data_IF_591121456251
#
_entry.id   IF_591121456251
#
_cell.length_a   1.000
_cell.length_b   1.000
_cell.length_c   1.000
_cell.angle_alpha   90.00
_cell.angle_beta   90.00
_cell.angle_gamma   90.00
#
_symmetry.space_group_name_H-M   'P 1'
#
loop_
_entity.id
_entity.type
_entity.pdbx_description
1 polymer ?
#
# COMPACT_ATOMS: atom_id res chain seq x y z
N UNK A 1 10.41 1.44 -8.50
CA UNK A 1 10.95 2.53 -8.71
C UNK A 1 10.24 2.92 -9.48
N UNK A 2 10.36 4.40 -9.28
CA UNK A 2 9.25 5.48 -10.09
C UNK A 2 9.94 6.78 -9.85
N UNK A 3 10.07 7.67 -10.92
CA UNK A 3 10.11 8.79 -11.14
C UNK A 3 9.35 9.92 -11.30
N UNK A 4 9.34 11.11 -10.40
CA UNK A 4 8.72 11.64 -10.14
C UNK A 4 9.71 13.24 -9.96
N UNK A 5 8.96 13.87 -10.78
CA UNK A 5 9.75 15.20 -10.92
C UNK A 5 11.16 15.36 -10.86
N UNK A 6 12.26 14.38 -11.27
CA UNK A 6 13.37 14.02 -11.90
C UNK A 6 13.63 13.33 -10.52
N UNK A 7 13.25 12.90 -9.60
CA UNK A 7 13.69 12.49 -8.19
C UNK A 7 13.18 11.11 -8.19
N UNK A 8 14.35 10.10 -7.94
CA UNK A 8 13.62 8.99 -7.91
C UNK A 8 13.69 8.29 -6.80
N UNK A 9 12.22 7.63 -6.53
CA UNK A 9 11.74 6.65 -5.22
C UNK A 9 11.59 5.74 -5.77
N UNK A 10 12.54 5.03 -4.29
CA UNK A 10 12.63 3.43 -4.17
C UNK A 10 11.48 2.84 -3.09
N UNK A 11 10.88 1.88 -3.73
CA UNK A 11 9.67 0.96 -2.95
C UNK A 11 10.60 -0.11 -2.16
N UNK A 12 9.54 -0.70 -1.07
CA UNK A 12 10.01 -2.34 -0.62
C UNK A 12 10.61 -3.07 -1.89
N UNK A 13 9.46 -3.23 -2.18
CA UNK A 13 9.73 -4.36 -3.63
C UNK A 13 11.23 -3.74 -4.26
N UNK A 14 11.48 -2.82 -4.17
CA UNK A 14 12.36 -2.51 -5.34
C UNK A 14 14.06 -2.61 -4.08
N UNK A 15 13.74 -2.70 -3.25
CA UNK A 15 15.06 -3.20 -2.24
C UNK A 15 14.50 -4.61 -2.19
N UNK A 16 13.91 -5.37 -2.29
CA UNK A 16 13.58 -7.03 -2.38
C UNK A 16 14.24 -7.35 -3.42
N UNK A 17 14.12 -6.43 -5.09
CA UNK A 17 14.60 -7.09 -5.93
C UNK A 17 15.81 -7.12 -6.08
N UNK A 18 16.84 -5.94 -5.15
CA UNK A 18 17.87 -5.93 -5.28
C UNK A 18 18.58 -7.03 -4.81
N UNK A 19 18.03 -7.40 -3.52
CA UNK A 19 18.69 -8.40 -2.86
C UNK A 19 18.60 -9.51 -3.35
N UNK A 20 17.23 -9.64 -4.24
CA UNK A 20 17.13 -11.19 -4.55
C UNK A 20 18.04 -10.77 -6.11
N UNK A 21 18.04 -10.08 -7.03
CA UNK A 21 19.53 -10.20 -8.45
C UNK A 21 19.04 -8.24 -8.34
N UNK A 22 20.57 -8.23 -8.26
CA UNK A 22 21.16 -6.58 -8.80
C UNK A 22 21.11 -6.23 -10.15
N UNK A 23 20.86 -7.69 -10.94
CA UNK A 23 20.52 -7.10 -12.78
C UNK A 23 19.02 -6.25 -12.33
N UNK A 24 18.13 -7.08 -11.84
CA UNK A 24 16.65 -6.35 -11.93
C UNK A 24 16.32 -4.89 -11.50
N UNK A 25 17.34 -4.24 -10.19
CA UNK A 25 17.63 -2.80 -10.47
C UNK A 25 17.78 -2.43 -11.22
N UNK A 26 18.96 -2.60 -12.34
CA UNK A 26 19.61 -2.06 -13.69
C UNK A 26 18.48 -2.14 -14.57
N UNK A 27 17.75 -3.19 -14.73
CA UNK A 27 16.89 -3.18 -15.76
C UNK A 27 15.34 -2.22 -15.64
N UNK A 28 15.24 -1.99 -14.43
CA UNK A 28 14.05 -1.11 -13.65
C UNK A 28 14.68 0.87 -13.74
N UNK A 29 15.95 0.55 -13.98
CA UNK A 29 16.37 1.81 -13.68
C UNK A 29 16.46 2.49 -15.30
N UNK A 30 16.58 1.39 -16.32
CA UNK A 30 16.38 1.49 -17.43
C UNK A 30 15.50 1.94 -18.17
N UNK A 31 14.51 0.93 -17.48
CA UNK A 31 12.85 1.15 -17.89
C UNK A 31 12.30 2.76 -17.25
N UNK A 32 12.86 3.23 -16.12
CA UNK A 32 12.59 4.74 -16.11
C UNK A 32 12.68 6.06 -16.84
N UNK A 33 13.60 5.52 -17.83
CA UNK A 33 14.49 6.04 -18.96
C UNK A 33 13.66 5.75 -20.53
N UNK A 34 13.69 4.78 -20.58
CA UNK A 34 13.30 4.18 -21.94
C UNK A 34 12.30 2.85 -20.60
N UNK A 35 10.66 2.52 -21.64
CA UNK A 35 10.02 1.64 -21.12
C UNK A 35 10.95 0.45 -22.17
N UNK A 36 10.47 -0.54 -21.15
CA UNK A 36 11.15 -2.11 -21.77
C UNK A 36 10.02 -2.99 -21.90
N UNK A 37 10.01 -3.96 -23.01
CA UNK A 37 9.54 -4.74 -23.20
C UNK A 37 8.75 -5.75 -21.64
N UNK A 38 7.77 -6.12 -21.81
CA UNK A 38 7.31 -6.12 -20.64
C UNK A 38 6.55 -7.56 -20.68
N UNK A 39 6.13 -9.00 -20.16
CA UNK A 39 5.79 -9.72 -20.50
C UNK A 39 4.32 -9.62 -20.22
N UNK A 40 3.44 -10.16 -21.01
CA UNK A 40 1.55 -9.97 -20.82
C UNK A 40 1.68 -10.68 -19.38
N UNK A 41 0.62 -10.44 -18.57
CA UNK A 41 -0.03 -11.19 -17.71
C UNK A 41 -0.73 -12.39 -17.85
N UNK A 42 -0.80 -13.43 -18.30
CA UNK A 42 -1.72 -14.46 -18.34
C UNK A 42 -3.04 -14.53 -17.83
N UNK A 43 -4.21 -15.14 -18.18
CA UNK A 43 -5.54 -15.24 -17.84
C UNK A 43 -5.57 -15.59 -16.05
N UNK A 44 -4.52 -16.16 -15.78
CA UNK A 44 -4.37 -16.56 -14.31
C UNK A 44 -3.93 -15.54 -13.33
N UNK A 45 -2.82 -15.13 -13.89
CA UNK A 45 -2.75 -13.78 -13.38
C UNK A 45 -3.51 -12.96 -13.07
N UNK A 46 -4.65 -12.02 -14.59
CA UNK A 46 -5.70 -11.50 -14.23
C UNK A 46 -6.40 -12.13 -13.36
N UNK A 47 -7.10 -12.71 -13.41
CA UNK A 47 -7.75 -13.59 -12.45
C UNK A 47 -7.86 -13.48 -10.75
N UNK A 48 -6.32 -14.02 -10.55
CA UNK A 48 -5.86 -13.57 -9.06
C UNK A 48 -5.77 -12.07 -8.85
N UNK A 49 -5.56 -11.06 -10.20
CA UNK A 49 -5.66 -9.59 -9.70
C UNK A 49 -7.11 -9.19 -9.43
N UNK A 50 -7.83 -9.69 -10.28
CA UNK A 50 -9.29 -9.30 -9.86
C UNK A 50 -9.97 -9.95 -8.36
N UNK A 51 -9.80 -10.86 -8.42
CA UNK A 51 -10.14 -11.96 -6.80
C UNK A 51 -9.35 -10.61 -5.65
N UNK A 52 -7.99 -10.68 -5.93
CA UNK A 52 -7.65 -9.56 -4.62
C UNK A 52 -8.46 -8.28 -4.81
N UNK A 53 -8.51 -7.18 -5.68
CA UNK A 53 -9.39 -6.40 -5.64
C UNK A 53 -10.75 -6.32 -5.73
N UNK A 54 -11.34 -7.48 -5.46
CA UNK A 54 -12.79 -8.06 -5.10
C UNK A 54 -12.48 -7.89 -3.60
N UNK A 55 -11.25 -8.75 -2.45
CA UNK A 55 -11.10 -9.40 -1.73
C UNK A 55 -11.21 -8.01 -0.48
N UNK A 56 -10.42 -7.34 -1.46
CA UNK A 56 -9.90 -5.56 -0.30
C UNK A 56 -10.98 -5.01 -0.31
N UNK A 57 -11.96 -4.51 -1.63
CA UNK A 57 -13.00 -3.59 -1.80
C UNK A 57 -13.81 -4.08 -1.04
N UNK A 58 -14.59 -5.38 -0.41
CA UNK A 58 -15.32 -6.20 0.65
C UNK A 58 -15.35 -5.95 1.72
N UNK A 59 -13.13 -6.38 1.87
CA UNK A 59 -13.21 -6.13 3.82
C UNK A 59 -13.14 -4.42 3.65
N UNK A 60 -12.77 -3.53 2.82
CA UNK A 60 -13.14 -2.10 3.21
C UNK A 60 -15.01 -1.52 3.18
N UNK A 61 -15.52 -2.70 3.00
CA UNK A 61 -16.95 -2.18 3.34
C UNK A 61 -17.49 -3.01 4.62
N UNK A 62 -16.76 -4.32 5.22
CA UNK A 62 -16.75 -4.74 6.25
C UNK A 62 -16.16 -3.53 7.06
N UNK A 63 -15.10 -2.82 7.03
CA UNK A 63 -14.40 -1.58 8.21
C UNK A 63 -15.10 -0.53 8.26
N UNK A 64 -15.64 -0.05 7.20
CA UNK A 64 -16.74 1.01 7.27
C UNK A 64 -17.53 1.19 8.12
N UNK A 65 -17.99 -0.17 8.57
CA UNK A 65 -19.59 -0.72 9.20
C UNK A 65 -18.80 -0.81 10.75
N UNK A 66 -17.77 -1.33 10.75
CA UNK A 66 -17.04 -1.56 11.97
C UNK A 66 -15.96 -0.45 12.57
N UNK A 67 -15.67 0.26 12.16
CA UNK A 67 -15.14 1.53 12.75
C UNK A 67 -15.48 2.83 12.77
N UNK A 68 -15.35 3.62 13.48
CA UNK A 68 -15.95 5.16 13.86
C UNK A 68 -15.31 6.03 12.94
N UNK A 69 -14.06 5.27 12.85
CA UNK A 69 -13.31 6.67 11.24
C UNK A 69 -12.35 5.91 10.59
N UNK A 70 -12.45 5.98 9.40
CA UNK A 70 -12.12 5.37 8.42
C UNK A 70 -11.72 6.19 7.32
N UNK A 71 -10.67 6.54 7.16
CA UNK A 71 -10.44 7.60 5.92
C UNK A 71 -9.89 6.61 4.70
N UNK A 72 -10.18 7.23 3.63
CA UNK A 72 -9.87 6.75 2.27
C UNK A 72 -8.96 7.80 1.49
N UNK A 73 -7.47 6.96 1.91
CA UNK A 73 -6.51 7.48 0.49
C UNK A 73 -6.29 7.50 -0.73
N UNK A 74 -7.32 6.67 -1.14
CA UNK A 74 -7.18 5.91 -2.48
C UNK A 74 -7.26 6.53 -3.62
N UNK A 75 -8.36 7.86 -3.75
CA UNK A 75 -8.51 9.00 -4.23
C UNK A 75 -6.98 9.91 -4.48
N UNK A 76 -5.79 9.80 -3.64
CA UNK A 76 -4.93 10.89 -4.18
C UNK A 76 -3.59 9.77 -4.99
N UNK A 77 -3.89 8.77 -5.48
CA UNK A 77 -3.47 7.33 -6.52
C UNK A 77 -2.44 8.79 -7.37
N UNK A 78 -3.19 8.97 -8.00
CA UNK A 78 -1.89 10.05 -9.05
C UNK A 78 -1.38 11.44 -8.57
N UNK A 79 -1.19 11.74 -7.68
CA UNK A 79 -0.50 12.45 -6.80
C UNK A 79 0.56 11.96 -5.06
N UNK A 80 1.79 11.55 -5.15
CA UNK A 80 2.01 11.40 -3.83
C UNK A 80 2.23 12.05 -3.14
N UNK A 81 2.42 13.56 -3.24
CA UNK A 81 2.32 14.38 -2.51
C UNK A 81 1.25 14.82 -1.71
N UNK A 82 0.16 14.57 -2.38
CA UNK A 82 -1.29 14.92 -1.67
C UNK A 82 -1.41 13.75 -0.85
N UNK A 83 -0.94 12.34 -1.66
CA UNK A 83 -1.12 11.19 -1.00
C UNK A 83 -0.83 10.98 0.87
N UNK A 84 0.84 11.43 0.52
CA UNK A 84 1.60 11.50 1.69
C UNK A 84 0.86 12.42 3.11
N UNK A 85 0.76 13.19 2.15
CA UNK A 85 0.10 14.95 2.97
C UNK A 85 -1.49 14.52 3.63
N UNK A 86 -2.28 13.17 3.17
CA UNK A 86 -3.63 13.33 3.15
C UNK A 86 -3.45 11.98 4.21
N UNK A 87 -2.79 11.05 4.17
CA UNK A 87 -2.11 10.21 5.33
C UNK A 87 -1.46 10.80 6.57
N UNK A 88 -0.48 11.79 6.50
CA UNK A 88 -0.32 12.32 7.82
C UNK A 88 -0.95 13.08 8.64
N UNK A 89 -2.32 14.03 7.75
CA UNK A 89 -3.35 14.35 8.27
C UNK A 89 -4.47 13.53 9.54
N UNK A 90 -4.45 12.34 8.25
CA UNK A 90 -5.34 10.98 8.86
C UNK A 90 -5.07 10.42 10.36
N UNK A 91 -3.54 10.63 10.38
CA UNK A 91 -2.61 10.34 11.19
C UNK A 91 -2.74 11.08 12.62
N UNK A 92 -2.54 12.26 12.33
CA UNK A 92 -2.37 13.51 13.49
C UNK A 92 -3.87 13.40 14.06
N UNK A 93 -5.21 12.98 13.12
CA UNK A 93 -6.42 13.37 13.66
C UNK A 93 -6.56 11.87 14.73
N UNK A 94 -5.65 10.91 14.15
CA UNK A 94 -6.38 9.57 14.84
C UNK A 94 -7.17 8.89 14.68
N UNK A 95 -7.20 8.90 13.17
CA UNK A 95 -8.24 7.77 11.96
C UNK A 95 -8.11 6.62 12.97
N UNK A 96 -9.05 5.62 12.82
CA UNK A 96 -8.75 4.19 13.50
C UNK A 96 -8.30 3.11 12.59
N UNK A 97 -8.63 3.41 10.88
CA UNK A 97 -7.96 2.91 10.17
C UNK A 97 -7.93 3.90 9.07
N UNK A 98 -6.80 3.94 7.98
CA UNK A 98 -6.49 4.32 6.78
C UNK A 98 -6.53 3.41 5.97
N UNK A 99 -6.53 3.61 4.77
CA UNK A 99 -7.06 2.97 3.22
C UNK A 99 -6.06 3.58 2.49
N UNK A 100 -5.55 2.82 2.00
CA UNK A 100 -4.20 2.91 0.90
C UNK A 100 -3.44 4.09 1.22
N UNK A 101 -2.88 3.58 2.37
CA UNK A 101 -2.27 5.18 3.01
C UNK A 101 -0.49 5.12 2.04
N UNK A 102 -0.19 6.42 2.11
CA UNK A 102 0.88 6.70 1.40
C UNK A 102 1.90 6.92 2.22
N UNK A 103 3.30 6.65 2.36
CA UNK A 103 4.28 7.07 3.27
C UNK A 103 5.83 7.33 2.95
N UNK A 104 6.30 8.22 2.71
CA UNK A 104 7.69 8.93 2.26
C UNK A 104 8.47 9.32 3.62
N UNK A 105 9.85 8.41 3.48
CA UNK A 105 11.02 9.04 4.14
C UNK A 105 12.12 9.24 3.20
N UNK A 106 12.72 10.73 2.95
CA UNK A 106 13.74 10.87 1.78
C UNK A 106 13.20 10.33 0.59
N UNK A 107 14.35 9.51 0.03
CA UNK A 107 13.78 8.80 -1.05
C UNK A 107 13.70 7.64 -1.11
N UNK A 108 12.46 6.90 -0.08
CA UNK A 108 11.93 6.12 0.34
C UNK A 108 10.33 6.05 0.07
N UNK A 109 9.95 4.97 -0.65
CA UNK A 109 7.90 5.52 -0.64
C UNK A 109 8.09 4.06 -0.21
N UNK A 110 6.35 3.89 0.89
CA UNK A 110 5.61 3.19 0.92
C UNK A 110 4.42 2.97 1.06
N UNK A 111 3.74 2.20 0.26
CA UNK A 111 2.33 1.85 0.17
C UNK A 111 1.65 0.86 0.96
N UNK A 112 0.87 1.06 1.93
CA UNK A 112 -0.01 0.37 2.77
C UNK A 112 -1.52 0.01 2.74
N UNK A 113 -1.74 -1.34 2.19
CA UNK A 113 -3.29 -1.08 2.35
C UNK A 113 -4.36 -0.89 3.50
N UNK A 114 -3.68 -1.23 4.51
CA UNK A 114 -4.46 -0.62 5.65
C UNK A 114 -3.45 0.13 6.84
N UNK A 115 -3.38 1.00 7.05
CA UNK A 115 -2.61 1.44 8.41
C UNK A 115 -3.57 1.60 9.69
N UNK A 116 -3.74 0.41 10.51
CA UNK A 116 -4.68 0.24 11.87
C UNK A 116 -3.91 1.16 13.06
N UNK A 117 -4.91 1.95 13.72
CA UNK A 117 -4.61 2.58 14.97
C UNK A 117 -4.16 1.60 15.79
N UNK A 118 -3.28 1.80 17.11
CA UNK A 118 -3.03 0.60 18.02
C UNK A 118 -2.69 1.57 18.95
N UNK A 119 -2.58 0.89 20.26
CA UNK A 119 -2.71 1.62 21.55
C UNK A 119 -1.14 1.64 21.94
N UNK A 120 -0.50 2.13 21.52
CA UNK A 120 1.37 2.12 21.63
C UNK A 120 1.68 3.50 21.16
N UNK A 121 2.06 3.73 22.47
CA UNK A 121 2.68 5.70 22.26
C UNK A 121 3.83 5.99 21.27
N UNK A 122 3.34 6.81 20.73
CA UNK A 122 4.45 7.56 19.43
C UNK A 122 4.70 9.32 19.66
N UNK A 123 5.43 9.75 18.81
CA UNK A 123 5.57 11.11 18.60
C UNK A 123 3.66 11.81 18.08
N UNK A 124 2.92 10.61 17.70
CA UNK A 124 1.50 11.12 17.42
C UNK A 124 0.76 11.04 18.96
N UNK A 125 1.23 10.86 20.18
CA UNK A 125 0.37 10.74 21.57
C UNK A 125 0.28 9.14 21.77
N UNK A 126 -0.62 8.77 22.02
CA UNK A 126 -0.62 7.34 23.36
C UNK A 126 -1.05 6.33 22.36
N UNK A 127 -0.86 6.42 20.76
CA UNK A 127 -1.26 5.58 19.89
C UNK A 127 0.05 5.61 18.53
N UNK A 128 -0.17 4.58 17.96
CA UNK A 128 0.40 4.40 16.73
C UNK A 128 -0.29 3.88 15.80
N UNK A 129 0.35 3.34 14.73
CA UNK A 129 -0.36 2.77 13.36
C UNK A 129 0.92 1.63 13.21
N UNK A 130 0.10 0.66 12.65
CA UNK A 130 0.75 -0.88 12.14
C UNK A 130 -0.14 -1.02 10.92
N UNK A 131 1.22 -1.19 10.02
CA UNK A 131 -0.21 -1.87 8.74
C UNK A 131 -0.42 -3.32 8.51
N UNK A 132 -1.54 -3.33 8.51
CA UNK A 132 -1.96 -4.32 7.97
C UNK A 132 -2.21 -5.02 6.66
N UNK A 133 -3.09 -6.39 6.40
CA UNK A 133 -2.95 -6.26 5.17
C UNK A 133 -4.64 -7.50 5.52
N UNK A 134 -5.44 -7.80 4.15
CA UNK A 134 -7.12 -8.04 4.90
C UNK A 134 -6.66 -9.39 4.88
N UNK A 135 -6.99 -9.50 6.45
CA UNK A 135 -7.37 -10.89 7.19
C UNK A 135 -8.76 -11.22 7.53
N UNK A 136 -9.37 -11.83 6.73
CA UNK A 136 -10.82 -12.35 7.05
C UNK A 136 -10.43 -13.59 8.38
N UNK A 137 -11.47 -13.74 9.06
CA UNK A 137 -11.57 -15.12 9.97
C UNK A 137 -11.80 -15.89 8.78
N UNK A 138 -10.79 -16.66 8.95
CA UNK A 138 -11.04 -18.00 7.74
C UNK A 138 -12.31 -18.98 8.36
N UNK A 139 -13.41 -18.63 7.89
CA UNK A 139 -14.68 -19.48 8.20
C UNK A 139 -13.98 -21.15 8.34
N UNK A 140 -14.47 -21.56 9.41
CA UNK A 140 -14.15 -23.00 10.12
C UNK A 140 -15.24 -23.64 8.43
N UNK A 141 -14.06 -24.61 8.17
CA UNK A 141 -14.32 -25.43 7.14
C UNK A 141 -15.57 -26.43 7.50
N UNK A 142 -16.32 -25.67 6.69
CA UNK A 142 -17.67 -26.83 7.12
C UNK A 142 -17.75 -28.31 6.64
N UNK A 143 -17.02 -29.52 7.11
CA UNK A 143 -16.87 -30.56 6.67
C UNK A 143 -18.27 -31.41 6.55
N UNK A 144 -18.73 -31.37 5.53
CA UNK A 144 -19.47 -31.88 4.61
C UNK A 144 -19.25 -33.37 4.56
#
# INVERSE_FOLDING_TARGET
MQKIKGTIYYSASDIVNFLECEHLTALDLINLETPLPQAEDDDEAILYQQKGIAHEGAYVDHLRNSVSCLVDVSGYRDDLDAAVAATQEAMRAGADIIYQAALREGCFIGHADFLRRVAIPSHLGNFSYKSSTPSWPVLPRQHI
#
